data_IF_679937644693
#
_entry.id   IF_679937644693
#
_cell.length_a   1.000
_cell.length_b   1.000
_cell.length_c   1.000
_cell.angle_alpha   90.00
_cell.angle_beta   90.00
_cell.angle_gamma   90.00
#
_symmetry.space_group_name_H-M   'P 1'
#
loop_
_entity.id
_entity.type
_entity.pdbx_description
1 polymer ?
#
# COMPACT_ATOMS: atom_id res chain seq x y z
N UNK A 1 -1.03 21.97 -17.47
CA UNK A 1 -0.37 22.13 -16.37
C UNK A 1 -2.13 21.30 -15.38
N UNK A 2 -3.44 20.81 -15.88
CA UNK A 2 -4.29 20.79 -14.76
C UNK A 2 -4.00 19.72 -14.57
N UNK A 3 -4.05 19.11 -15.44
CA UNK A 3 -4.08 17.02 -15.47
C UNK A 3 -2.73 16.91 -14.43
N UNK A 4 -1.81 17.26 -14.26
CA UNK A 4 -0.68 17.04 -13.32
C UNK A 4 -1.27 16.84 -11.69
N UNK A 5 -2.12 17.80 -11.23
CA UNK A 5 -2.78 17.95 -10.18
C UNK A 5 -3.93 16.81 -9.61
N UNK A 6 -4.55 16.66 -10.69
CA UNK A 6 -5.63 15.36 -10.28
C UNK A 6 -4.97 14.35 -10.41
N UNK A 7 -3.98 14.07 -11.17
CA UNK A 7 -3.20 12.19 -10.59
C UNK A 7 -3.04 12.24 -9.04
N UNK A 8 -2.52 13.10 -8.38
CA UNK A 8 -1.48 13.68 -7.34
C UNK A 8 -3.16 13.59 -6.51
N UNK A 9 -3.83 14.24 -6.56
CA UNK A 9 -5.03 13.98 -5.72
C UNK A 9 -5.42 12.69 -5.65
N UNK A 10 -5.95 12.07 -6.56
CA UNK A 10 -5.98 10.64 -7.02
C UNK A 10 -5.34 9.70 -5.79
N UNK A 11 -4.09 9.76 -6.22
CA UNK A 11 -3.20 8.93 -5.76
C UNK A 11 -3.10 9.17 -4.08
N UNK A 12 -2.99 10.48 -3.79
CA UNK A 12 -3.25 10.75 -2.39
C UNK A 12 -4.87 10.48 -1.45
N UNK A 13 -5.86 10.31 -2.29
CA UNK A 13 -6.98 9.67 -1.94
C UNK A 13 -7.60 8.32 -1.30
N UNK A 14 -6.50 7.61 -2.44
CA UNK A 14 -6.44 6.71 -2.68
C UNK A 14 -5.36 5.64 -1.29
N UNK A 15 -3.92 6.57 -0.95
CA UNK A 15 -3.56 6.32 0.10
C UNK A 15 -4.23 6.37 1.33
N UNK A 16 -5.15 7.19 1.43
CA UNK A 16 -5.74 7.93 2.88
C UNK A 16 -6.43 6.64 2.91
N UNK A 17 -7.39 6.01 1.60
CA UNK A 17 -8.52 4.93 2.59
C UNK A 17 -7.41 3.52 2.63
N UNK A 18 -6.04 3.31 2.33
CA UNK A 18 -5.14 2.23 2.14
C UNK A 18 -4.93 2.37 4.11
N UNK A 19 -4.19 3.71 3.82
CA UNK A 19 -4.05 4.45 5.09
C UNK A 19 -4.27 3.91 6.30
N UNK A 20 -5.78 4.41 6.34
CA UNK A 20 -6.80 4.24 7.58
C UNK A 20 -7.13 3.19 7.60
N UNK A 21 -7.58 2.45 6.36
CA UNK A 21 -7.94 0.80 6.90
C UNK A 21 -6.48 0.09 7.50
N UNK A 22 -5.25 0.38 7.18
CA UNK A 22 -4.02 -0.54 7.35
C UNK A 22 -4.00 0.19 8.87
N UNK A 23 -4.21 1.34 9.20
CA UNK A 23 -3.95 1.50 10.73
C UNK A 23 -5.15 0.85 11.63
N UNK A 24 -6.09 1.14 11.12
CA UNK A 24 -6.94 0.47 12.29
C UNK A 24 -7.02 -1.22 12.06
N UNK A 25 -7.18 -1.69 11.13
CA UNK A 25 -6.88 -3.27 10.82
C UNK A 25 -5.71 -3.69 11.28
N UNK A 26 -4.75 -3.00 11.14
CA UNK A 26 -3.20 -3.61 11.41
C UNK A 26 -2.93 -3.60 12.98
N UNK A 27 -3.38 -2.17 13.61
CA UNK A 27 -3.97 -2.18 15.08
C UNK A 27 -4.89 -3.18 15.83
N UNK A 28 -5.96 -3.67 15.03
CA UNK A 28 -6.95 -4.65 15.75
C UNK A 28 -5.82 -6.13 16.05
N UNK A 29 -5.40 -6.01 14.93
CA UNK A 29 -4.37 -7.41 14.82
C UNK A 29 -3.20 -7.35 15.97
N UNK A 30 -2.14 -6.19 16.12
CA UNK A 30 -1.69 -5.96 16.83
C UNK A 30 -2.24 -6.28 18.53
N UNK A 31 -3.36 -6.05 18.60
CA UNK A 31 -4.08 -5.88 19.99
C UNK A 31 -4.48 -7.31 20.64
N UNK A 32 -5.03 -7.45 19.34
CA UNK A 32 -5.83 -8.87 19.38
C UNK A 32 -5.06 -10.58 17.91
N UNK A 33 -3.52 -10.30 18.75
CA UNK A 33 -3.20 -11.33 17.75
C UNK A 33 -3.40 -12.80 17.64
N UNK A 34 -4.83 -13.16 18.00
CA UNK A 34 -5.41 -14.15 17.77
C UNK A 34 -6.65 -13.90 16.77
N UNK A 35 -6.36 -13.16 16.05
CA UNK A 35 -7.57 -12.35 14.85
C UNK A 35 -8.81 -11.97 15.10
N UNK A 36 -9.03 -12.36 16.85
CA UNK A 36 -10.65 -12.00 17.34
C UNK A 36 -11.56 -11.04 17.25
N UNK A 37 -10.69 -9.81 16.73
CA UNK A 37 -11.22 -8.38 16.75
C UNK A 37 -11.26 -7.89 15.25
N UNK A 38 -10.56 -9.27 14.20
CA UNK A 38 -11.38 -9.18 13.04
C UNK A 38 -12.16 -10.16 12.47
N UNK A 39 -12.76 -11.41 13.26
CA UNK A 39 -13.09 -12.09 13.01
C UNK A 39 -12.18 -13.54 12.09
N UNK A 40 -11.16 -13.18 12.57
CA UNK A 40 -10.37 -14.27 11.64
C UNK A 40 -9.82 -15.64 12.37
N UNK A 41 -10.74 -16.74 11.67
CA UNK A 41 -10.31 -18.13 12.24
C UNK A 41 -8.63 -18.09 12.62
N UNK A 42 -8.23 -18.73 13.77
CA UNK A 42 -6.54 -19.00 13.86
C UNK A 42 -6.15 -20.21 12.78
N UNK A 43 -7.42 -20.90 12.42
CA UNK A 43 -6.23 -21.94 11.36
C UNK A 43 -5.71 -20.85 9.96
N UNK A 44 -6.19 -19.87 9.73
CA UNK A 44 -5.47 -19.05 8.52
C UNK A 44 -3.76 -18.47 8.51
N UNK A 45 -3.54 -18.35 10.12
CA UNK A 45 -1.86 -18.44 10.35
C UNK A 45 -1.26 -19.85 10.69
N UNK A 46 -1.84 -20.69 10.72
CA UNK A 46 -1.01 -22.26 10.69
C UNK A 46 -0.23 -22.40 9.92
N UNK A 47 -0.62 -21.94 8.55
CA UNK A 47 0.20 -22.52 7.27
C UNK A 47 1.14 -21.07 6.96
N UNK A 48 1.42 -20.46 7.93
CA UNK A 48 2.21 -19.08 7.55
C UNK A 48 3.41 -19.37 8.61
N UNK A 49 4.72 -18.92 8.24
CA UNK A 49 5.45 -18.55 9.10
C UNK A 49 5.74 -17.79 10.63
N UNK A 50 4.23 -17.55 10.67
CA UNK A 50 3.86 -16.74 11.97
C UNK A 50 3.23 -17.57 12.62
N UNK A 51 3.39 -17.11 14.46
CA UNK A 51 2.91 -17.91 15.39
C UNK A 51 1.53 -17.34 15.73
N UNK A 52 1.64 -16.37 15.05
CA UNK A 52 0.03 -15.27 15.67
C UNK A 52 0.18 -14.02 14.24
N UNK A 53 -1.09 -13.00 14.49
CA UNK A 53 -1.24 -12.58 13.46
C UNK A 53 -0.30 -10.90 13.96
N UNK A 54 0.31 -10.94 14.75
CA UNK A 54 1.40 -9.55 15.26
C UNK A 54 1.58 -9.08 14.45
N UNK A 55 2.65 -9.73 13.61
CA UNK A 55 3.94 -9.78 12.40
C UNK A 55 3.36 -8.89 11.75
N UNK A 56 1.74 -9.72 11.13
CA UNK A 56 1.01 -9.42 9.88
C UNK A 56 0.07 -8.16 10.48
N UNK A 57 0.25 -7.62 11.44
CA UNK A 57 -0.89 -7.13 11.94
C UNK A 57 0.44 -5.29 12.09
N UNK A 58 1.56 -5.41 12.01
CA UNK A 58 2.74 -5.04 12.48
C UNK A 58 2.93 -4.00 10.72
N UNK A 59 3.07 -5.15 10.02
CA UNK A 59 3.26 -4.82 8.58
C UNK A 59 1.96 -4.18 8.10
N UNK A 60 1.01 -4.41 8.04
CA UNK A 60 -0.12 -3.86 7.50
C UNK A 60 -0.45 -2.61 8.32
N UNK A 61 -0.29 -2.17 9.88
CA UNK A 61 0.00 -0.93 10.32
C UNK A 61 0.86 -0.08 9.84
N UNK A 62 2.11 -0.27 9.73
CA UNK A 62 3.20 0.70 9.48
C UNK A 62 3.60 0.82 8.23
N UNK A 63 3.92 -0.45 6.91
CA UNK A 63 3.73 0.23 5.61
C UNK A 63 2.43 0.64 5.06
N UNK A 64 1.89 -0.56 4.76
CA UNK A 64 -0.20 0.04 4.26
C UNK A 64 -1.11 0.61 4.95
N UNK A 65 -0.61 1.35 6.71
CA UNK A 65 -1.06 2.02 7.50
C UNK A 65 0.08 3.24 7.10
N UNK A 66 0.44 3.43 7.94
CA UNK A 66 1.40 4.63 8.24
C UNK A 66 1.94 5.72 7.19
N UNK A 67 2.69 4.64 6.21
CA UNK A 67 3.71 4.82 5.77
C UNK A 67 2.29 5.39 4.01
N UNK A 68 1.26 4.92 4.12
CA UNK A 68 0.41 5.28 3.39
C UNK A 68 -0.21 6.73 3.81
N UNK A 69 -0.34 7.17 4.83
CA UNK A 69 -0.87 8.12 5.01
C UNK A 69 0.13 9.28 4.84
N UNK A 70 1.71 9.03 4.69
CA UNK A 70 3.10 9.68 4.50
C UNK A 70 2.95 9.80 3.06
N UNK A 71 2.78 9.06 2.76
CA UNK A 71 2.49 8.90 0.62
C UNK A 71 1.51 10.05 0.71
N UNK A 72 0.45 9.52 0.97
CA UNK A 72 -0.78 10.27 0.74
C UNK A 72 -0.74 11.89 0.87
N UNK A 73 -0.09 12.08 2.27
CA UNK A 73 0.09 13.60 2.44
C UNK A 73 1.42 14.22 1.51
N UNK A 74 2.37 13.51 1.20
CA UNK A 74 3.53 13.51 -0.43
C UNK A 74 2.90 13.84 -1.29
N UNK A 75 1.41 13.36 -1.69
CA UNK A 75 1.02 13.22 -2.86
C UNK A 75 0.02 14.80 -2.94
N UNK A 76 -0.43 14.83 -2.03
CA UNK A 76 -1.45 16.33 -1.71
C UNK A 76 -0.89 17.79 -1.93
N UNK A 77 1.00 17.48 -1.74
CA UNK A 77 1.86 18.44 -1.16
C UNK A 77 2.54 18.52 -3.02
N UNK A 78 1.94 17.77 -3.64
CA UNK A 78 2.89 17.77 -4.59
C UNK A 78 4.17 17.48 -4.76
N UNK A 79 4.66 16.48 -3.95
CA UNK A 79 6.48 16.52 -3.57
C UNK A 79 7.06 15.61 -4.22
N UNK A 80 8.01 15.82 -4.48
CA UNK A 80 9.55 15.36 -5.42
C UNK A 80 9.69 13.74 -5.11
N UNK A 81 8.96 13.37 -4.05
CA UNK A 81 9.46 12.03 -3.43
C UNK A 81 8.23 11.37 -3.84
N UNK A 82 6.99 11.99 -4.45
CA UNK A 82 5.47 11.25 -3.89
C UNK A 82 5.57 10.12 -5.00
N UNK A 83 5.90 10.12 -6.23
CA UNK A 83 5.98 9.10 -7.13
C UNK A 83 6.59 7.68 -6.97
N UNK A 84 8.02 7.88 -6.22
CA UNK A 84 8.72 6.91 -6.15
C UNK A 84 8.09 5.96 -4.36
N UNK A 85 7.38 7.04 -3.81
CA UNK A 85 6.85 6.32 -2.61
C UNK A 85 5.71 5.99 -2.50
N UNK A 86 4.97 5.95 -3.57
CA UNK A 86 3.35 5.31 -4.37
C UNK A 86 3.83 3.72 -4.85
N UNK A 87 4.86 4.32 -6.08
CA UNK A 87 5.55 3.14 -6.27
C UNK A 87 6.25 1.83 -4.96
N UNK A 88 6.90 2.14 -4.09
CA UNK A 88 7.08 1.27 -3.31
C UNK A 88 5.82 0.77 -2.39
N UNK A 89 5.08 1.63 -2.09
CA UNK A 89 3.82 1.04 -1.14
C UNK A 89 3.28 -0.03 -1.81
N UNK A 90 3.28 0.28 -3.63
CA UNK A 90 2.55 -0.52 -4.36
C UNK A 90 3.19 -2.14 -4.67
N UNK A 91 4.64 -1.68 -4.85
CA UNK A 91 5.55 -3.02 -4.71
C UNK A 91 5.23 -3.54 -3.01
N UNK A 92 5.27 -2.70 -1.80
CA UNK A 92 4.98 -3.54 -1.18
C UNK A 92 3.84 -3.99 -0.83
N UNK A 93 2.83 -3.80 -1.37
CA UNK A 93 1.03 -4.26 -0.86
C UNK A 93 1.03 -5.48 -1.93
N UNK A 94 1.85 -5.43 -3.36
CA UNK A 94 1.89 -6.58 -4.05
C UNK A 94 2.90 -7.91 -3.06
N UNK A 95 3.79 -7.68 -2.63
CA UNK A 95 4.80 -8.78 -2.23
C UNK A 95 3.38 -9.35 -1.19
N UNK A 96 3.33 -8.56 -0.27
CA UNK A 96 2.11 -8.58 1.04
C UNK A 96 1.36 -9.82 0.42
N UNK A 97 0.12 -9.10 -0.60
CA UNK A 97 -0.82 -10.30 -1.32
C UNK A 97 -0.20 -11.75 -1.99
N UNK A 98 0.79 -11.80 -2.66
CA UNK A 98 1.69 -12.99 -2.87
C UNK A 98 2.22 -13.85 -1.78
N UNK A 99 2.42 -13.21 -0.51
CA UNK A 99 2.75 -13.85 0.68
C UNK A 99 1.41 -14.73 1.15
N UNK A 100 0.55 -13.73 1.28
CA UNK A 100 -0.90 -13.70 1.94
C UNK A 100 -1.54 -15.09 0.84
N UNK A 101 -1.29 -15.10 -0.20
CA UNK A 101 -2.05 -16.66 -1.11
C UNK A 101 -1.05 -17.37 -1.08
N UNK A 102 0.06 -17.44 -1.04
CA UNK A 102 1.12 -18.80 -0.85
C UNK A 102 0.83 -19.47 0.61
N UNK A 103 0.39 -18.64 1.86
CA UNK A 103 0.37 -19.16 2.68
C UNK A 103 -0.94 -19.37 3.44
N UNK A 104 -1.81 -18.69 3.18
CA UNK A 104 -3.49 -18.42 3.21
C UNK A 104 -4.32 -19.67 2.21
N UNK A 105 -4.37 -20.83 2.83
CA UNK A 105 -5.46 -21.51 2.03
C UNK A 105 -6.65 -21.34 2.02
N UNK A 106 -7.21 -20.46 1.81
CA UNK A 106 -8.55 -19.51 1.69
C UNK A 106 -8.46 -18.65 0.63
N UNK A 107 -9.55 -18.51 -0.07
CA UNK A 107 -9.31 -17.76 -1.06
C UNK A 107 -10.40 -16.53 -0.48
N UNK A 108 -10.06 -14.99 -0.44
CA UNK A 108 -10.46 -13.72 -0.30
C UNK A 108 -10.80 -13.05 -1.59
N UNK A 109 -12.18 -12.26 -1.84
CA UNK A 109 -12.11 -11.85 -2.68
C UNK A 109 -11.11 -9.96 -2.43
N UNK A 110 -10.63 -10.18 -1.55
CA UNK A 110 -9.63 -8.90 -1.24
C UNK A 110 -8.44 -9.06 -1.59
N UNK A 111 -7.98 -10.31 -1.92
CA UNK A 111 -6.87 -10.72 -1.99
C UNK A 111 -6.41 -10.36 -3.63
N UNK A 112 -7.56 -10.49 -4.71
CA UNK A 112 -7.10 -10.21 -5.96
C UNK A 112 -7.63 -8.59 -6.38
N UNK A 113 -8.23 -8.09 -5.13
CA UNK A 113 -8.86 -6.46 -5.28
C UNK A 113 -7.30 -5.50 -4.66
N UNK A 114 -7.04 -6.38 -3.56
CA UNK A 114 -5.79 -5.43 -2.85
C UNK A 114 -4.05 -5.61 -3.88
N UNK A 115 -4.38 -6.60 -4.54
CA UNK A 115 -3.21 -6.88 -5.94
C UNK A 115 -3.14 -5.69 -6.79
N UNK A 116 -4.50 -5.84 -7.23
CA UNK A 116 -5.00 -5.06 -8.31
C UNK A 116 -4.84 -3.05 -8.16
N UNK A 117 -4.87 -2.88 -6.37
CA UNK A 117 -4.61 -1.88 -5.98
C UNK A 117 -3.37 -1.34 -5.73
N UNK A 118 -2.14 -2.52 -5.12
CA UNK A 118 -0.94 -2.33 -5.64
C UNK A 118 -0.75 -2.16 -6.71
N UNK A 119 -0.75 -2.77 -8.34
CA UNK A 119 -0.64 -2.46 -9.32
C UNK A 119 -1.17 -1.00 -10.25
N UNK A 120 -2.50 -0.50 -9.44
CA UNK A 120 -2.64 0.59 -9.59
C UNK A 120 -1.59 1.78 -9.00
N UNK A 121 -1.31 1.05 -8.03
CA UNK A 121 -0.33 2.74 -7.06
C UNK A 121 1.22 2.58 -7.72
N UNK A 122 1.79 1.42 -8.47
CA UNK A 122 2.97 1.43 -9.27
C UNK A 122 2.39 2.01 -10.22
N UNK A 123 1.29 1.88 -11.45
CA UNK A 123 1.12 3.02 -12.66
C UNK A 123 1.40 4.38 -12.55
N UNK A 124 0.13 4.70 -11.20
CA UNK A 124 0.07 6.56 -10.35
C UNK A 124 1.37 6.80 -10.14
N UNK A 125 2.31 5.65 -9.25
CA UNK A 125 3.54 6.12 -8.61
C UNK A 125 4.54 6.71 -9.93
N UNK A 126 4.55 5.71 -10.98
CA UNK A 126 5.56 5.94 -12.04
C UNK A 126 4.86 6.95 -13.41
N UNK A 127 3.89 7.31 -12.90
CA UNK A 127 3.30 8.84 -13.77
C UNK A 127 3.55 10.07 -12.65
N UNK A 128 2.94 10.01 -11.39
CA UNK A 128 3.71 11.05 -10.92
C UNK A 128 5.32 11.33 -10.97
N UNK A 129 5.77 10.52 -10.87
CA UNK A 129 7.71 10.19 -10.72
C UNK A 129 7.86 10.75 -12.32
N UNK A 130 7.04 10.58 -13.71
CA UNK A 130 7.56 10.91 -14.84
C UNK A 130 7.09 12.51 -15.54
N UNK A 131 6.01 13.12 -14.49
CA UNK A 131 5.68 14.00 -14.76
C UNK A 131 6.24 15.50 -13.68
N UNK A 132 7.48 15.00 -12.72
CA UNK A 132 7.77 15.76 -11.82
C UNK A 132 8.72 17.01 -12.54
N UNK A 133 9.40 18.24 -12.90
CA UNK A 133 9.71 19.01 -13.41
C UNK A 133 11.25 18.36 -13.08
N UNK A 134 11.86 18.03 -12.34
CA UNK A 134 13.35 17.50 -12.26
C UNK A 134 13.49 16.41 -12.99
N UNK A 135 12.55 15.41 -13.11
CA UNK A 135 12.88 14.01 -13.84
C UNK A 135 12.33 14.97 -15.10
N UNK A 136 11.12 15.19 -15.67
CA UNK A 136 11.43 16.12 -17.30
C UNK A 136 12.47 16.66 -17.87
N UNK A 137 12.94 17.33 -16.63
CA UNK A 137 14.47 18.07 -17.68
C UNK A 137 15.45 17.00 -18.06
N UNK A 138 15.55 16.25 -16.77
CA UNK A 138 16.72 14.40 -17.48
C UNK A 138 16.08 13.98 -18.69
N UNK A 139 14.79 13.80 -18.63
CA UNK A 139 14.30 13.01 -19.80
C UNK A 139 14.18 13.60 -21.60
N UNK A 140 14.37 15.10 -20.90
CA UNK A 140 14.64 15.97 -22.70
C UNK A 140 16.36 15.86 -22.61
N UNK A 141 17.04 15.94 -21.43
CA UNK A 141 18.57 15.82 -21.83
C UNK A 141 19.13 14.70 -22.91
N UNK A 142 18.54 13.64 -22.23
CA UNK A 142 19.02 12.21 -22.80
C UNK A 142 18.16 11.99 -24.01
N UNK A 143 17.95 13.25 -24.41
CA UNK A 143 17.22 12.66 -26.64
C UNK A 143 18.03 13.39 -27.27
#
# INVERSE_FOLDING_TARGET
>A
MKKSKVVYFFTGTLLVFIGVGGVVCGLMLMLKPNGEYLQLSENLINHSPFETYFIPGLALFSVNGVLSLVGALLSFKNHRFSGLMTMGLGVAMIIWILAEVYWVNEYSFLQPTMFGVGVIELILGYVQYSQHPENLRKNTINL
#
